data_IF_254698805862
#
_entry.id   IF_254698805862
#
_cell.length_a   1.000
_cell.length_b   1.000
_cell.length_c   1.000
_cell.angle_alpha   90.00
_cell.angle_beta   90.00
_cell.angle_gamma   90.00
#
_symmetry.space_group_name_H-M   'P 1'
#
loop_
_entity.id
_entity.type
_entity.pdbx_description
1 polymer ?
#
# COMPACT_ATOMS: atom_id res chain seq x y z
N UNK A 1 21.70 -5.78 18.89
CA UNK A 1 22.83 -6.56 18.68
C UNK A 1 22.26 -7.16 16.66
N UNK A 2 20.96 -7.12 16.90
CA UNK A 2 20.20 -7.99 15.76
C UNK A 2 20.97 -6.92 14.40
N UNK A 3 20.89 -5.22 14.69
CA UNK A 3 20.38 -4.59 13.75
C UNK A 3 22.10 -4.11 13.47
N UNK A 4 22.89 -4.48 14.23
CA UNK A 4 24.17 -4.78 14.32
C UNK A 4 24.76 -5.74 13.45
N UNK A 5 23.99 -6.86 13.80
CA UNK A 5 24.57 -8.07 12.93
C UNK A 5 24.13 -7.58 11.33
N UNK A 6 23.34 -7.50 11.44
CA UNK A 6 22.44 -7.47 10.19
C UNK A 6 23.90 -6.67 8.89
N UNK A 7 23.53 -4.96 9.74
CA UNK A 7 24.85 -4.06 8.70
C UNK A 7 26.04 -4.56 8.53
N UNK A 8 26.76 -5.89 9.67
CA UNK A 8 27.32 -6.03 8.71
C UNK A 8 27.37 -7.36 8.02
N UNK A 9 26.25 -8.11 7.74
CA UNK A 9 25.82 -8.91 6.96
C UNK A 9 25.60 -8.33 5.58
N UNK A 10 25.61 -7.03 5.41
CA UNK A 10 24.84 -5.71 4.52
C UNK A 10 26.50 -5.77 3.77
N UNK A 11 26.00 -5.71 2.23
CA UNK A 11 27.16 -5.36 1.10
C UNK A 11 27.56 -4.63 1.49
N UNK A 12 29.47 -4.92 1.75
CA UNK A 12 30.23 -4.27 1.73
C UNK A 12 31.09 -3.77 0.99
N UNK A 13 31.73 -2.22 0.63
CA UNK A 13 31.93 -2.23 -1.37
C UNK A 13 32.91 -2.64 -1.84
N UNK A 14 34.23 -3.69 -0.72
CA UNK A 14 35.26 -4.24 -1.20
C UNK A 14 34.91 -5.41 -1.59
N UNK A 15 35.37 -5.54 -3.17
CA UNK A 15 35.69 -7.03 -3.55
C UNK A 15 34.76 -7.64 -4.09
N UNK A 16 34.86 -8.45 -5.31
CA UNK A 16 34.38 -9.21 -6.00
C UNK A 16 33.02 -9.94 -5.52
N UNK A 17 31.94 -10.30 -6.81
CA UNK A 17 30.60 -11.02 -7.04
C UNK A 17 31.59 -12.26 -7.65
N UNK A 18 32.09 -13.21 -6.94
CA UNK A 18 33.42 -14.14 -7.27
C UNK A 18 32.68 -15.46 -6.62
N UNK A 19 30.80 -15.69 -6.94
CA UNK A 19 30.48 -16.99 -6.76
C UNK A 19 29.66 -17.11 -5.37
N UNK A 20 28.34 -16.42 -5.69
CA UNK A 20 27.44 -17.03 -4.92
C UNK A 20 26.21 -17.10 -5.60
N UNK A 21 26.22 -18.05 -6.91
CA UNK A 21 24.40 -17.84 -7.57
C UNK A 21 24.16 -19.24 -6.09
N UNK A 22 23.72 -18.59 -5.37
CA UNK A 22 23.28 -19.01 -4.14
C UNK A 22 21.41 -19.15 -4.76
N UNK A 23 20.51 -20.29 -5.02
CA UNK A 23 19.28 -19.94 -5.72
C UNK A 23 18.54 -19.53 -4.73
N UNK A 24 17.30 -18.51 -4.67
CA UNK A 24 16.48 -17.60 -4.18
C UNK A 24 15.37 -18.70 -3.96
N UNK A 25 15.44 -19.85 -4.31
CA UNK A 25 14.41 -20.62 -3.71
C UNK A 25 14.39 -21.61 -1.99
N UNK A 26 15.33 -20.77 -1.65
CA UNK A 26 15.38 -21.43 -0.43
C UNK A 26 14.83 -20.55 0.89
N UNK A 27 14.03 -19.54 0.54
CA UNK A 27 13.14 -18.62 1.34
C UNK A 27 12.02 -18.46 1.77
N UNK A 28 10.95 -19.43 0.91
CA UNK A 28 9.96 -19.98 1.18
C UNK A 28 9.49 -21.77 1.28
N UNK A 29 10.48 -22.34 1.53
CA UNK A 29 10.57 -23.57 2.33
C UNK A 29 10.36 -23.30 3.66
N UNK A 30 8.91 -24.07 3.87
CA UNK A 30 8.61 -24.02 5.51
C UNK A 30 10.08 -24.76 6.19
N UNK A 31 10.99 -25.65 5.70
CA UNK A 31 12.05 -25.79 6.84
C UNK A 31 13.06 -24.99 7.00
N UNK A 32 13.21 -23.17 6.44
CA UNK A 32 13.68 -22.47 6.69
C UNK A 32 13.25 -21.75 8.26
N UNK A 33 11.52 -22.11 8.79
CA UNK A 33 11.67 -21.74 9.84
C UNK A 33 12.12 -22.68 10.99
N UNK A 34 13.05 -23.17 10.82
CA UNK A 34 13.31 -24.07 12.00
C UNK A 34 14.74 -23.66 12.48
N UNK A 35 14.87 -23.35 13.34
CA UNK A 35 16.08 -22.66 14.34
C UNK A 35 17.02 -24.13 14.36
N UNK A 36 18.19 -24.67 14.63
CA UNK A 36 18.68 -25.46 14.52
C UNK A 36 18.64 -26.71 15.64
N UNK A 37 18.31 -25.59 16.79
CA UNK A 37 17.63 -26.19 17.60
C UNK A 37 16.09 -26.76 18.07
N UNK A 38 16.04 -26.87 17.03
CA UNK A 38 14.19 -27.69 16.63
C UNK A 38 13.23 -26.74 17.26
N UNK A 39 13.28 -25.97 17.54
CA UNK A 39 11.84 -24.87 18.14
C UNK A 39 11.32 -23.60 17.38
N UNK A 40 10.47 -24.20 16.77
CA UNK A 40 9.09 -23.34 16.09
C UNK A 40 9.24 -21.77 16.44
N UNK A 41 9.72 -20.94 15.68
CA UNK A 41 9.25 -19.45 16.31
C UNK A 41 7.59 -19.20 16.00
N UNK A 42 6.65 -19.26 17.03
CA UNK A 42 5.37 -19.17 16.71
C UNK A 42 5.67 -17.29 16.11
N UNK A 43 5.43 -17.20 14.85
CA UNK A 43 4.69 -15.82 14.44
C UNK A 43 3.27 -15.76 14.86
N UNK A 44 3.21 -14.97 15.40
CA UNK A 44 2.17 -14.75 16.51
C UNK A 44 1.87 -13.44 16.12
N UNK A 45 1.46 -12.59 15.26
CA UNK A 45 0.99 -11.18 15.62
C UNK A 45 0.81 -10.93 17.11
N UNK A 46 1.34 -9.72 17.32
CA UNK A 46 1.00 -9.00 18.78
C UNK A 46 -0.66 -9.87 19.40
N UNK A 47 -1.34 -9.52 18.73
CA UNK A 47 -2.95 -9.68 18.96
C UNK A 47 -3.35 -10.84 19.09
N UNK A 48 -2.85 -12.01 18.46
CA UNK A 48 -3.34 -13.29 18.45
C UNK A 48 -3.47 -14.07 19.73
N UNK A 49 -2.32 -13.42 20.72
CA UNK A 49 -3.02 -13.49 22.38
C UNK A 49 -4.19 -12.95 23.19
N UNK A 50 -4.55 -11.98 22.85
CA UNK A 50 -5.88 -11.57 22.99
C UNK A 50 -6.92 -12.26 23.10
N UNK A 51 -7.55 -12.88 21.67
CA UNK A 51 -8.56 -13.78 21.67
C UNK A 51 -8.76 -15.09 21.67
N UNK A 52 -9.13 -15.61 23.35
CA UNK A 52 -9.33 -16.82 23.90
C UNK A 52 -10.90 -16.19 24.28
N UNK A 53 -11.63 -16.68 23.30
CA UNK A 53 -13.61 -16.43 23.66
C UNK A 53 -13.92 -17.51 22.43
N UNK A 54 -14.70 -18.86 22.47
CA UNK A 54 -15.20 -19.78 21.40
C UNK A 54 -16.62 -18.91 20.86
N UNK A 55 -16.84 -19.62 20.05
CA UNK A 55 -18.24 -19.85 19.52
C UNK A 55 -18.97 -19.02 19.13
N UNK A 56 -18.74 -18.73 17.62
CA UNK A 56 -19.88 -18.21 16.81
C UNK A 56 -19.66 -18.07 15.39
N UNK A 57 -18.66 -18.24 14.86
CA UNK A 57 -17.95 -17.62 13.47
C UNK A 57 -19.05 -18.10 12.36
N UNK A 58 -19.94 -18.58 12.47
CA UNK A 58 -20.21 -19.57 11.03
C UNK A 58 -21.72 -18.52 10.57
N UNK A 59 -22.43 -17.71 11.01
CA UNK A 59 -23.87 -17.35 10.85
C UNK A 59 -24.12 -15.79 10.40
N UNK A 60 -23.08 -15.26 10.20
CA UNK A 60 -23.76 -13.79 9.58
C UNK A 60 -23.11 -13.46 7.91
N UNK A 61 -23.25 -14.03 7.31
CA UNK A 61 -22.99 -14.00 5.52
C UNK A 61 -24.77 -14.10 4.63
N UNK A 62 -24.84 -13.50 5.43
CA UNK A 62 -26.40 -13.72 4.56
C UNK A 62 -27.54 -12.70 5.56
N UNK A 63 -27.51 -11.38 5.20
CA UNK A 63 -28.57 -10.72 5.01
C UNK A 63 -28.14 -8.91 4.02
N UNK A 64 -28.47 -8.84 2.76
CA UNK A 64 -28.45 -7.51 2.27
C UNK A 64 -29.12 -7.14 1.33
N UNK A 65 -30.83 -7.00 1.92
CA UNK A 65 -31.64 -6.76 1.11
C UNK A 65 -32.56 -6.08 2.16
N UNK A 66 -32.36 -4.41 1.59
CA UNK A 66 -33.75 -3.26 2.14
C UNK A 66 -34.77 -3.71 2.94
N UNK A 67 -34.90 -2.54 3.65
CA UNK A 67 -35.95 -1.46 3.41
C UNK A 67 -35.66 -0.43 4.76
N UNK A 68 -36.44 1.08 3.95
CA UNK A 68 -36.64 2.02 4.39
C UNK A 68 -37.58 2.58 5.75
N UNK A 69 -37.34 3.09 6.91
CA UNK A 69 -37.91 3.72 7.74
C UNK A 69 -37.57 4.42 9.03
N UNK A 70 -37.55 5.79 9.19
CA UNK A 70 -38.32 6.26 10.33
C UNK A 70 -37.72 6.59 11.36
N UNK A 71 -37.28 7.77 12.43
CA UNK A 71 -36.65 8.82 13.43
C UNK A 71 -38.14 8.32 14.15
N UNK A 72 -37.89 8.46 15.70
CA UNK A 72 -37.28 9.48 15.96
C UNK A 72 -36.74 9.17 17.29
N UNK A 73 -36.06 9.29 18.50
CA UNK A 73 -35.10 11.00 18.70
C UNK A 73 -34.51 11.23 20.22
N UNK A 74 -33.78 11.52 20.67
CA UNK A 74 -33.82 12.76 21.78
C UNK A 74 -32.39 12.50 22.43
N UNK A 75 -32.10 13.95 22.72
CA UNK A 75 -31.42 14.80 23.61
C UNK A 75 -29.96 14.82 24.32
N UNK A 76 -29.11 15.50 24.31
CA UNK A 76 -27.99 16.38 25.31
C UNK A 76 -26.25 16.46 24.43
N UNK A 77 -26.00 16.94 25.04
CA UNK A 77 -25.86 18.26 25.41
C UNK A 77 -24.92 19.46 24.88
N UNK A 78 -25.25 20.63 25.22
CA UNK A 78 -24.70 22.04 24.77
C UNK A 78 -23.20 22.17 25.45
N UNK A 79 -21.85 22.47 24.63
CA UNK A 79 -20.92 23.30 25.00
C UNK A 79 -20.38 24.30 24.01
N UNK A 80 -20.83 25.70 24.20
CA UNK A 80 -20.42 26.51 23.27
C UNK A 80 -19.40 27.22 23.70
N UNK A 81 -18.17 28.06 22.84
CA UNK A 81 -17.30 28.21 22.05
C UNK A 81 -15.39 28.94 22.72
N UNK A 82 -14.94 28.52 21.75
CA UNK A 82 -14.10 29.43 21.97
C UNK A 82 -12.60 29.77 22.99
N UNK A 83 -11.09 29.50 22.44
CA UNK A 83 -10.21 29.91 22.42
C UNK A 83 -9.32 30.43 21.61
N UNK A 84 -8.96 31.55 21.50
CA UNK A 84 -7.72 31.80 20.19
C UNK A 84 -6.43 31.14 20.40
N UNK A 85 -5.58 30.34 19.18
CA UNK A 85 -4.38 30.54 19.56
C UNK A 85 -3.53 31.36 19.40
N UNK A 86 -3.07 32.00 20.25
CA UNK A 86 -2.11 32.92 20.40
C UNK A 86 -0.75 32.49 19.66
N UNK A 87 -0.03 33.10 18.68
CA UNK A 87 1.16 32.81 18.23
C UNK A 87 2.08 33.02 19.68
N UNK A 88 2.90 31.90 20.20
CA UNK A 88 4.43 32.07 20.70
C UNK A 88 5.73 31.75 19.69
N UNK A 89 6.14 32.51 19.55
CA UNK A 89 7.63 31.98 18.80
C UNK A 89 8.24 31.26 20.00
N UNK A 90 9.01 30.45 19.37
CA UNK A 90 10.34 29.86 19.93
C UNK A 90 11.36 29.37 19.08
N UNK A 91 12.46 30.32 19.65
CA UNK A 91 13.56 30.53 18.84
C UNK A 91 14.05 29.18 19.73
N UNK A 92 15.37 28.42 18.79
CA UNK A 92 15.56 27.04 19.32
C UNK A 92 16.05 25.83 18.24
N UNK A 93 17.27 26.11 18.35
CA UNK A 93 18.12 24.93 17.41
C UNK A 93 17.89 23.96 16.56
N UNK A 94 18.28 24.16 15.06
CA UNK A 94 18.18 24.28 13.81
C UNK A 94 19.24 22.62 13.88
N UNK A 95 18.89 21.85 14.73
CA UNK A 95 19.09 20.33 14.04
C UNK A 95 18.93 20.12 12.23
N UNK A 96 19.70 19.72 11.65
CA UNK A 96 19.33 19.60 10.09
C UNK A 96 19.36 18.09 10.13
N UNK A 97 17.63 18.02 9.75
CA UNK A 97 17.10 16.89 9.64
C UNK A 97 17.41 16.42 8.68
N UNK A 98 18.50 14.50 8.31
CA UNK A 98 18.44 14.55 7.93
C UNK A 98 17.45 13.68 6.90
N UNK A 99 16.78 14.39 5.32
CA UNK A 99 15.99 13.42 4.75
C UNK A 99 16.44 12.50 3.88
N UNK A 100 15.56 11.41 3.45
CA UNK A 100 16.68 10.13 2.64
C UNK A 100 17.93 10.43 1.49
N UNK A 101 16.83 11.60 0.62
CA UNK A 101 17.48 12.61 -0.17
C UNK A 101 18.57 13.42 -0.11
N UNK A 102 18.54 13.85 1.62
CA UNK A 102 20.17 14.22 1.84
C UNK A 102 20.88 13.14 2.45
N UNK A 103 20.93 11.69 2.70
CA UNK A 103 21.28 10.83 2.56
C UNK A 103 21.90 10.11 1.29
N UNK A 104 21.04 10.38 0.43
CA UNK A 104 21.38 9.50 -0.89
C UNK A 104 22.52 10.39 -1.45
N UNK A 105 22.53 11.94 -1.38
CA UNK A 105 23.41 13.18 -1.60
C UNK A 105 24.48 12.87 -0.75
N UNK A 106 24.76 12.40 0.51
CA UNK A 106 25.66 12.54 1.41
C UNK A 106 27.28 11.52 0.93
N UNK A 107 28.17 12.10 0.60
CA UNK A 107 29.63 11.47 0.12
C UNK A 107 29.59 10.55 1.10
N UNK A 108 29.62 9.68 2.09
CA UNK A 108 29.33 9.27 2.77
C UNK A 108 28.24 7.48 2.61
N UNK A 109 28.57 6.54 2.14
CA UNK A 109 27.85 5.68 2.35
C UNK A 109 27.56 4.83 3.20
N UNK A 110 26.77 4.18 3.63
CA UNK A 110 26.38 2.73 4.54
C UNK A 110 25.92 2.11 4.48
N UNK A 111 26.45 0.93 4.54
CA UNK A 111 26.09 -0.37 4.54
C UNK A 111 24.12 -0.74 4.55
N UNK A 112 23.61 -0.34 5.76
CA UNK A 112 22.93 -0.40 6.16
C UNK A 112 21.89 0.95 6.56
N UNK A 113 20.99 1.20 5.79
CA UNK A 113 19.75 1.96 6.02
C UNK A 113 18.70 2.14 7.09
N UNK A 114 18.05 2.59 7.72
CA UNK A 114 16.83 1.92 8.41
C UNK A 114 16.04 3.39 8.37
N UNK A 115 14.96 3.20 7.86
CA UNK A 115 13.71 4.20 7.65
C UNK A 115 12.92 3.67 8.85
N UNK A 116 12.67 5.24 9.86
CA UNK A 116 12.44 5.00 10.93
C UNK A 116 10.71 5.83 11.21
N UNK A 117 9.61 6.49 11.72
CA UNK A 117 9.05 7.22 11.62
C UNK A 117 9.82 8.48 12.33
N UNK A 118 9.58 9.16 12.31
CA UNK A 118 9.99 10.70 12.59
C UNK A 118 10.00 10.76 14.23
N UNK A 119 8.95 10.29 15.13
CA UNK A 119 8.47 9.84 16.45
C UNK A 119 10.18 9.29 16.77
N UNK A 120 10.13 8.20 16.36
CA UNK A 120 11.40 7.22 16.72
C UNK A 120 12.65 7.00 16.67
N UNK A 121 13.06 7.73 15.73
CA UNK A 121 14.36 8.26 15.42
C UNK A 121 15.41 8.33 16.15
N UNK A 122 15.15 9.24 17.78
CA UNK A 122 15.77 9.55 18.81
C UNK A 122 16.24 8.04 19.54
N UNK A 123 16.00 7.05 19.29
CA UNK A 123 16.26 5.81 20.51
C UNK A 123 17.30 5.04 19.78
N UNK A 124 17.33 5.37 18.45
CA UNK A 124 18.88 4.75 18.09
C UNK A 124 20.20 5.24 17.63
N UNK A 125 20.83 5.39 18.37
CA UNK A 125 22.57 6.50 18.15
C UNK A 125 23.71 4.87 18.35
N UNK A 126 24.04 4.23 17.33
CA UNK A 126 24.61 2.94 17.59
C UNK A 126 26.00 3.11 16.74
N UNK A 127 25.81 2.85 15.09
CA UNK A 127 27.10 2.21 14.62
C UNK A 127 27.42 3.03 13.59
N UNK A 128 28.76 3.24 13.09
CA UNK A 128 29.29 3.69 11.82
C UNK A 128 28.93 3.03 10.75
N UNK A 129 28.39 1.83 10.64
CA UNK A 129 27.85 1.13 9.25
C UNK A 129 26.35 1.36 8.92
N UNK A 130 25.72 2.15 10.01
CA UNK A 130 24.41 2.23 9.78
C UNK A 130 23.75 3.90 9.98
N UNK A 131 23.00 3.64 8.87
CA UNK A 131 22.26 5.41 9.36
C UNK A 131 20.70 5.62 9.22
N UNK A 132 20.21 5.57 10.63
CA UNK A 132 18.36 5.82 10.63
C UNK A 132 18.05 7.14 9.83
N UNK A 133 17.22 7.04 8.95
CA UNK A 133 16.50 8.33 8.02
C UNK A 133 15.27 8.41 8.99
N UNK A 134 14.36 9.42 9.16
CA UNK A 134 13.35 9.71 9.74
C UNK A 134 12.72 9.72 8.29
N UNK A 135 11.57 9.06 8.21
CA UNK A 135 10.55 9.36 7.25
C UNK A 135 9.14 10.17 7.32
N UNK A 136 8.29 10.75 6.56
CA UNK A 136 6.96 11.16 7.26
C UNK A 136 5.77 10.19 6.23
N UNK A 137 5.06 9.76 6.83
CA UNK A 137 4.04 8.68 6.25
C UNK A 137 2.84 9.16 6.58
N UNK A 138 1.68 9.45 5.62
CA UNK A 138 0.47 9.78 6.31
C UNK A 138 -0.36 9.02 6.98
N UNK A 139 -1.28 9.17 7.77
CA UNK A 139 -1.79 8.40 8.52
C UNK A 139 -3.15 7.86 8.33
N UNK A 140 -3.70 6.48 8.40
CA UNK A 140 -5.10 5.89 7.56
C UNK A 140 -6.05 7.16 8.16
N UNK A 141 -6.15 7.61 8.72
CA UNK A 141 -7.31 8.85 8.83
C UNK A 141 -6.76 9.86 8.01
N UNK A 142 -5.85 10.64 7.33
CA UNK A 142 -5.82 11.43 6.65
C UNK A 142 -5.39 10.56 5.70
N UNK A 143 -5.66 9.55 4.76
CA UNK A 143 -6.14 9.08 3.75
C UNK A 143 -6.88 8.98 3.45
N UNK A 144 -8.14 8.65 4.85
CA UNK A 144 -9.92 8.46 4.48
C UNK A 144 -10.22 10.16 4.20
N UNK A 145 -9.78 11.49 4.88
CA UNK A 145 -10.06 12.78 4.46
C UNK A 145 -9.86 13.01 3.20
N UNK A 146 -8.42 13.04 2.80
CA UNK A 146 -7.90 12.80 1.70
C UNK A 146 -8.77 12.07 0.48
N UNK A 147 -9.19 11.13 0.39
CA UNK A 147 -10.29 10.14 -0.23
C UNK A 147 -11.27 11.15 -0.49
N UNK A 148 -12.27 11.40 0.81
CA UNK A 148 -13.50 11.79 0.62
C UNK A 148 -13.39 13.20 -0.10
N UNK A 149 -12.37 13.75 -0.25
CA UNK A 149 -12.21 15.19 -0.75
C UNK A 149 -12.02 14.74 -2.16
N UNK A 150 -11.04 14.41 -2.51
CA UNK A 150 -11.02 13.56 -3.82
C UNK A 150 -12.37 13.25 -4.85
N UNK A 151 -12.82 12.48 -4.29
CA UNK A 151 -14.26 11.91 -4.37
C UNK A 151 -15.55 13.19 -4.47
N UNK A 152 -15.46 14.05 -3.62
CA UNK A 152 -15.97 15.42 -4.29
C UNK A 152 -16.27 15.85 -5.17
N UNK A 153 -14.69 16.08 -5.05
CA UNK A 153 -13.86 16.73 -6.76
C UNK A 153 -14.65 16.43 -7.78
N UNK A 154 -14.78 15.23 -7.78
CA UNK A 154 -14.57 14.31 -9.36
C UNK A 154 -16.19 13.98 -9.80
N UNK A 155 -17.08 14.48 -9.08
CA UNK A 155 -18.59 14.56 -9.60
C UNK A 155 -18.98 15.34 -10.38
N UNK A 156 -19.30 15.43 -10.95
CA UNK A 156 -19.37 16.72 -12.46
C UNK A 156 -20.12 17.73 -11.99
N UNK A 157 -21.36 17.77 -10.94
CA UNK A 157 -22.46 18.22 -11.08
C UNK A 157 -23.15 19.19 -9.82
N UNK A 158 -22.38 19.36 -9.06
CA UNK A 158 -22.16 19.76 -7.87
C UNK A 158 -21.41 21.63 -8.17
N UNK A 159 -22.02 22.44 -8.64
CA UNK A 159 -21.51 23.96 -8.86
C UNK A 159 -20.76 24.46 -7.57
N UNK A 160 -19.45 25.17 -8.10
CA UNK A 160 -19.11 25.20 -6.63
C UNK A 160 -19.70 27.00 -5.99
N UNK A 161 -20.44 26.32 -5.39
CA UNK A 161 -21.31 27.67 -5.17
C UNK A 161 -21.54 27.73 -3.37
N UNK A 162 -19.85 28.84 -3.16
CA UNK A 162 -20.30 29.73 -2.14
C UNK A 162 -20.11 31.21 -2.88
N UNK A 163 -20.80 31.67 -2.58
CA UNK A 163 -21.36 32.86 -3.37
C UNK A 163 -20.84 33.80 -2.25
N UNK A 164 -20.05 33.83 -1.46
CA UNK A 164 -19.33 35.14 -0.58
C UNK A 164 -18.21 34.49 -0.75
N UNK A 165 -17.39 33.85 -1.20
CA UNK A 165 -15.77 34.04 -1.31
C UNK A 165 -14.88 32.82 -2.12
N UNK A 166 -14.13 33.70 -3.24
CA UNK A 166 -13.61 33.41 -4.49
C UNK A 166 -14.03 31.63 -4.74
N UNK A 167 -14.02 31.79 -5.72
CA UNK A 167 -15.06 30.64 -6.95
C UNK A 167 -13.50 29.72 -6.45
N UNK A 168 -13.39 28.40 -5.81
CA UNK A 168 -12.56 27.16 -6.02
C UNK A 168 -12.89 26.71 -7.41
N UNK A 169 -11.56 26.77 -8.00
CA UNK A 169 -11.56 25.87 -9.56
C UNK A 169 -11.27 24.40 -9.12
N UNK A 170 -11.62 23.94 -10.28
CA UNK A 170 -11.19 22.24 -9.82
C UNK A 170 -9.71 21.90 -9.63
N UNK A 171 -9.04 22.79 -9.87
CA UNK A 171 -7.39 22.69 -9.50
C UNK A 171 -6.94 22.72 -8.06
N UNK A 172 -7.93 23.70 -7.74
CA UNK A 172 -7.54 24.64 -5.91
C UNK A 172 -8.15 23.29 -4.95
N UNK A 173 -9.55 22.91 -5.75
CA UNK A 173 -9.97 21.87 -4.79
C UNK A 173 -9.57 20.03 -4.93
N UNK A 174 -8.93 19.83 -6.01
CA UNK A 174 -7.66 18.55 -5.92
C UNK A 174 -6.62 18.93 -5.14
N UNK A 175 -5.81 20.33 -5.10
CA UNK A 175 -4.58 20.51 -4.59
C UNK A 175 -5.24 20.41 -2.90
N UNK A 176 -6.41 20.58 -2.49
CA UNK A 176 -6.84 20.68 -1.26
C UNK A 176 -7.35 19.71 -0.68
N UNK A 177 -7.52 18.45 -1.45
CA UNK A 177 -7.34 16.86 -1.19
C UNK A 177 -6.20 16.35 -0.60
N UNK A 178 -5.02 16.70 -1.19
CA UNK A 178 -3.86 15.89 -0.86
C UNK A 178 -3.51 15.00 -1.41
N UNK A 179 -4.64 14.53 -2.22
CA UNK A 179 -4.30 12.81 -2.90
C UNK A 179 -3.30 13.01 -3.89
N UNK A 180 -3.07 13.55 -4.78
CA UNK A 180 -1.96 13.70 -5.42
C UNK A 180 -0.42 14.19 -4.93
N UNK A 181 -0.67 14.72 -3.80
CA UNK A 181 0.52 14.72 -2.68
C UNK A 181 0.93 13.49 -1.82
N UNK A 182 0.29 12.79 -1.55
CA UNK A 182 -0.05 11.30 -0.95
C UNK A 182 0.70 10.57 -1.90
N UNK A 183 0.15 9.94 -2.80
CA UNK A 183 1.00 9.43 -4.63
C UNK A 183 2.16 10.23 -4.64
N UNK A 184 2.46 11.06 -4.61
CA UNK A 184 3.72 12.14 -4.78
C UNK A 184 4.63 11.67 -3.84
N UNK A 185 4.50 11.93 -2.58
CA UNK A 185 5.73 11.05 -1.34
C UNK A 185 5.25 9.77 -1.49
N UNK A 186 4.77 8.72 -1.52
CA UNK A 186 4.57 7.29 -1.20
C UNK A 186 5.81 6.76 -2.95
N UNK A 187 5.65 7.46 -4.71
CA UNK A 187 6.44 7.64 -5.23
C UNK A 187 8.09 7.86 -4.77
N UNK A 188 7.84 9.16 -4.17
CA UNK A 188 9.43 9.65 -3.84
C UNK A 188 10.38 8.77 -2.36
N UNK A 189 9.38 8.55 -1.56
CA UNK A 189 10.23 7.52 -1.05
C UNK A 189 10.68 6.28 -1.30
N UNK A 190 9.64 5.45 -2.21
CA UNK A 190 9.90 4.31 -2.75
C UNK A 190 11.15 4.15 -3.72
N UNK A 191 10.80 5.37 -4.87
CA UNK A 191 12.63 5.61 -6.14
C UNK A 191 13.59 6.11 -4.99
N UNK A 192 13.19 6.30 -3.92
CA UNK A 192 14.71 6.42 -2.72
C UNK A 192 14.93 5.39 -2.18
N UNK A 193 14.08 4.53 -1.85
CA UNK A 193 14.44 3.16 -1.34
C UNK A 193 15.19 2.47 -2.41
N UNK A 194 14.80 2.50 -3.60
CA UNK A 194 15.35 1.83 -5.29
C UNK A 194 16.54 1.91 -5.26
N UNK A 195 16.54 3.26 -4.83
CA UNK A 195 17.99 4.22 -5.46
C UNK A 195 18.89 4.00 -4.41
N UNK A 196 18.68 3.55 -2.90
CA UNK A 196 19.82 2.88 -2.49
C UNK A 196 20.31 1.73 -2.43
N UNK A 197 19.18 0.71 -2.84
CA UNK A 197 19.54 -0.54 -3.13
C UNK A 197 20.32 -1.05 -4.83
N UNK A 198 19.78 -0.11 -5.80
CA UNK A 198 20.68 0.06 -7.21
C UNK A 198 21.69 0.67 -7.18
N UNK A 199 21.68 2.04 -6.57
CA UNK A 199 23.03 2.99 -6.74
C UNK A 199 24.22 2.74 -5.76
N UNK A 200 23.74 2.82 -4.11
CA UNK A 200 24.37 2.42 -3.30
C UNK A 200 24.52 1.46 -2.89
N UNK A 201 24.58 0.46 -3.65
CA UNK A 201 24.44 -1.45 -3.40
C UNK A 201 24.62 -1.61 -1.86
N UNK A 202 23.55 -0.93 -1.03
CA UNK A 202 23.51 -1.02 0.55
C UNK A 202 21.80 -1.27 0.74
N UNK A 203 21.59 -2.12 1.46
CA UNK A 203 20.80 -2.59 2.33
C UNK A 203 19.61 -1.50 2.59
N UNK A 204 18.48 -1.31 2.87
CA UNK A 204 17.57 -1.01 3.42
C UNK A 204 16.34 -2.09 4.54
N UNK A 205 16.52 -1.91 5.33
CA UNK A 205 15.20 -1.88 6.56
C UNK A 205 14.04 -0.90 6.96
N UNK A 206 12.83 -1.37 6.52
CA UNK A 206 11.88 -0.38 6.99
C UNK A 206 11.07 -0.91 8.33
N UNK A 207 11.35 -0.01 9.43
CA UNK A 207 10.23 0.37 10.47
C UNK A 207 9.67 1.10 10.73
N UNK A 208 8.26 0.93 10.26
CA UNK A 208 7.37 1.83 10.05
C UNK A 208 6.05 1.48 10.66
N UNK A 209 5.82 2.17 11.88
CA UNK A 209 4.40 2.08 12.07
C UNK A 209 3.73 0.15 12.57
N UNK A 210 3.43 -0.67 12.42
CA UNK A 210 2.46 -1.93 12.38
C UNK A 210 3.18 -2.70 11.62
N UNK A 211 3.93 -2.27 10.42
CA UNK A 211 4.26 -2.59 9.34
C UNK A 211 3.36 -3.53 8.59
N UNK A 212 2.09 -3.47 8.34
CA UNK A 212 1.03 -4.13 7.53
C UNK A 212 0.20 -3.01 6.59
N UNK A 213 0.77 -1.84 6.67
CA UNK A 213 0.05 -0.65 5.74
C UNK A 213 1.13 0.15 4.59
N UNK A 214 1.85 1.05 5.23
CA UNK A 214 2.82 1.92 5.07
C UNK A 214 3.78 1.26 4.21
N UNK A 215 4.54 -0.04 5.14
CA UNK A 215 5.68 -0.86 4.42
C UNK A 215 5.30 -1.51 3.44
N UNK A 216 3.90 -2.07 3.44
CA UNK A 216 3.15 -2.65 1.93
C UNK A 216 3.59 -2.12 0.53
N UNK A 217 3.18 -0.64 1.03
CA UNK A 217 2.95 0.29 -0.24
C UNK A 217 4.74 0.44 -0.57
N UNK A 218 5.71 1.11 0.23
CA UNK A 218 6.98 0.98 -0.36
C UNK A 218 8.04 0.25 -0.25
N UNK A 219 7.47 -1.43 -0.33
CA UNK A 219 8.13 -2.40 -0.62
C UNK A 219 7.39 -2.70 -1.48
N UNK A 220 6.64 -2.49 -2.15
CA UNK A 220 6.19 -2.94 -3.45
C UNK A 220 6.27 -2.20 -4.34
N UNK A 221 5.79 -0.79 -4.26
CA UNK A 221 6.87 -0.23 -5.26
C UNK A 221 8.38 -0.06 -5.66
N UNK A 222 8.83 -0.10 -4.73
CA UNK A 222 10.30 -0.43 -5.11
C UNK A 222 10.68 -1.18 -5.67
N UNK A 223 10.48 -2.39 -5.30
CA UNK A 223 10.15 -4.01 -6.37
C UNK A 223 10.06 -3.79 -7.75
N UNK A 224 8.28 -2.79 -7.77
CA UNK A 224 8.33 -2.44 -9.20
C UNK A 224 9.45 -2.02 -9.85
N UNK A 225 10.22 -1.15 -9.01
CA UNK A 225 11.24 -0.19 -9.94
C UNK A 225 12.03 -1.23 -10.14
N UNK A 226 12.58 -2.13 -9.30
CA UNK A 226 13.99 -2.63 -9.72
C UNK A 226 13.93 -4.45 -10.15
N UNK A 227 13.07 -4.81 -10.41
CA UNK A 227 12.91 -6.01 -10.73
C UNK A 227 11.76 -6.16 -12.08
N UNK A 228 11.58 -6.46 -13.21
CA UNK A 228 11.17 -6.29 -14.11
C UNK A 228 10.11 -7.64 -14.25
N UNK A 229 10.95 -8.52 -12.82
CA UNK A 229 9.92 -9.70 -13.08
C UNK A 229 8.10 -9.40 -12.33
N UNK A 230 8.51 -8.41 -11.31
CA UNK A 230 7.10 -8.06 -10.76
C UNK A 230 6.32 -7.08 -11.79
N UNK A 231 6.86 -6.22 -12.85
CA UNK A 231 5.78 -5.82 -14.27
C UNK A 231 5.61 -7.15 -15.11
N UNK A 232 5.46 -8.35 -14.51
CA UNK A 232 4.64 -9.25 -15.54
C UNK A 232 3.35 -9.20 -14.99
N UNK A 233 2.27 -9.81 -15.37
CA UNK A 233 1.07 -10.03 -14.69
C UNK A 233 1.19 -11.11 -13.93
N UNK A 234 2.02 -12.16 -14.38
CA UNK A 234 2.49 -13.48 -13.32
C UNK A 234 2.91 -12.85 -11.64
N UNK A 235 4.24 -11.85 -12.26
CA UNK A 235 4.81 -11.22 -11.11
C UNK A 235 4.33 -10.45 -10.55
N UNK A 236 3.12 -9.65 -10.68
CA UNK A 236 2.23 -8.52 -10.21
C UNK A 236 1.67 -9.52 -9.16
N UNK A 237 0.87 -10.15 -9.69
CA UNK A 237 -0.05 -11.23 -8.49
C UNK A 237 0.55 -11.79 -7.75
N UNK A 238 2.12 -12.34 -8.14
CA UNK A 238 2.80 -12.62 -6.77
C UNK A 238 3.26 -11.76 -5.96
N UNK A 239 3.64 -10.17 -6.46
CA UNK A 239 3.90 -9.12 -5.51
C UNK A 239 3.04 -9.29 -4.37
N UNK A 240 1.72 -8.87 -4.84
CA UNK A 240 0.34 -8.52 -4.07
C UNK A 240 -0.02 -9.87 -3.04
N UNK A 241 0.12 -11.26 -3.66
CA UNK A 241 -0.19 -12.13 -2.67
C UNK A 241 1.10 -12.39 -1.75
N UNK A 242 2.49 -12.09 -1.69
CA UNK A 242 3.32 -11.81 -0.99
C UNK A 242 3.57 -10.35 -0.24
N UNK A 243 3.21 -9.62 -0.81
CA UNK A 243 3.69 -8.02 0.18
C UNK A 243 1.81 -7.90 0.69
N UNK A 244 1.00 -7.87 0.31
CA UNK A 244 -0.06 -7.30 0.79
C UNK A 244 -0.83 -8.28 1.56
N UNK A 245 -0.92 -10.06 0.92
CA UNK A 245 -2.13 -10.93 1.07
C UNK A 245 -0.72 -11.81 2.53
N UNK A 246 -0.06 -12.28 2.34
CA UNK A 246 0.80 -12.99 3.62
C UNK A 246 1.11 -12.26 4.53
N UNK A 247 1.88 -11.25 3.99
CA UNK A 247 2.32 -9.88 4.90
C UNK A 247 1.38 -9.40 6.02
N UNK A 248 -0.04 -9.85 5.90
CA UNK A 248 -1.16 -9.43 6.66
C UNK A 248 -2.06 -7.71 6.58
N UNK A 249 -1.90 -7.36 5.01
CA UNK A 249 -2.58 -6.57 5.05
C UNK A 249 -4.07 -6.36 5.38
N UNK A 250 -4.59 -5.67 6.51
CA UNK A 250 -5.92 -5.98 6.56
C UNK A 250 -6.96 -5.38 5.65
N UNK A 251 -7.24 -5.74 5.10
CA UNK A 251 -8.02 -5.74 3.56
C UNK A 251 -9.53 -5.68 4.20
N UNK A 252 -9.89 -6.57 4.94
CA UNK A 252 -11.02 -6.41 5.31
C UNK A 252 -11.68 -5.00 6.27
N UNK A 253 -10.74 -5.13 7.35
CA UNK A 253 -10.63 -3.57 7.78
C UNK A 253 -10.88 -2.28 7.18
N UNK A 254 -10.22 -2.51 6.08
CA UNK A 254 -9.46 -0.99 5.45
C UNK A 254 -10.39 -0.97 4.63
N UNK A 255 -10.93 -2.14 4.12
CA UNK A 255 -12.62 -1.65 3.31
C UNK A 255 -13.54 -1.55 3.63
N UNK A 256 -14.21 -2.01 5.04
CA UNK A 256 -14.89 -1.53 5.75
C UNK A 256 -15.96 -2.91 5.87
N UNK A 257 -15.50 -3.85 5.50
CA UNK A 257 -16.26 -5.05 5.64
C UNK A 257 -16.70 -5.86 6.83
N UNK A 258 -15.98 -5.12 7.93
CA UNK A 258 -16.22 -6.01 9.37
C UNK A 258 -16.89 -5.22 10.48
N UNK A 259 -17.87 -5.74 11.33
CA UNK A 259 -18.17 -5.43 12.55
C UNK A 259 -17.46 -3.88 13.12
N UNK A 260 -16.07 -4.25 13.39
CA UNK A 260 -15.69 -3.00 13.72
C UNK A 260 -15.01 -1.81 13.34
N UNK A 261 -15.41 -1.37 11.65
CA UNK A 261 -14.73 -0.70 10.94
C UNK A 261 -16.01 -0.12 10.77
N UNK A 262 -17.19 -0.46 10.85
CA UNK A 262 -18.58 0.44 9.89
C UNK A 262 -18.60 1.88 10.40
N UNK A 263 -18.13 1.82 11.44
CA UNK A 263 -18.25 3.43 11.86
C UNK A 263 -16.71 4.90 11.05
N UNK A 264 -15.96 3.57 11.15
CA UNK A 264 -14.72 4.22 10.44
C UNK A 264 -14.16 4.31 8.87
N UNK A 265 -15.10 3.61 8.03
CA UNK A 265 -15.21 4.24 6.89
C UNK A 265 -13.65 3.63 6.13
N UNK A 266 -14.04 3.55 4.76
CA UNK A 266 -13.33 3.20 3.82
C UNK A 266 -11.49 3.88 3.72
N UNK A 267 -10.72 3.32 4.02
CA UNK A 267 -9.29 3.21 4.11
C UNK A 267 -8.51 2.99 2.33
N UNK A 268 -8.04 3.95 1.70
CA UNK A 268 -7.97 3.48 0.47
C UNK A 268 -6.42 3.13 0.32
N UNK A 269 -5.78 2.04 1.41
CA UNK A 269 -3.98 2.64 1.57
C UNK A 269 -3.68 1.46 -0.04
N UNK A 270 -4.63 0.26 -0.14
CA UNK A 270 -3.99 -0.65 -1.27
C UNK A 270 -4.54 0.59 -3.05
N UNK A 271 -5.22 1.18 -2.53
CA UNK A 271 -6.14 2.21 -3.74
C UNK A 271 -4.83 3.18 -4.26
N UNK A 272 -4.25 3.51 -2.80
CA UNK A 272 -3.14 4.42 -2.98
C UNK A 272 -1.83 4.36 -3.85
N UNK A 273 -1.57 2.72 -3.05
CA UNK A 273 -0.72 2.08 -4.25
C UNK A 273 -1.25 1.65 -5.49
N UNK A 274 -2.10 1.35 -5.79
CA UNK A 274 -2.64 0.81 -7.55
C UNK A 274 -2.35 2.64 -8.69
N UNK A 275 -2.50 3.49 -7.87
CA UNK A 275 -2.60 4.89 -8.13
C UNK A 275 -1.35 5.36 -8.13
N UNK A 276 -0.11 5.15 -7.71
CA UNK A 276 1.29 5.22 -8.05
C UNK A 276 1.78 4.01 -8.92
N UNK A 277 1.31 2.96 -9.31
CA UNK A 277 1.48 2.04 -10.12
C UNK A 277 0.46 2.60 -11.68
N UNK A 278 -0.70 3.32 -11.10
CA UNK A 278 -0.69 3.50 -12.37
C UNK A 278 -0.02 4.84 -13.26
N UNK A 279 0.59 5.58 -11.88
CA UNK A 279 1.73 6.47 -12.57
C UNK A 279 2.90 6.21 -13.20
N UNK A 280 3.48 4.96 -12.48
CA UNK A 280 4.36 3.90 -13.59
C UNK A 280 4.08 3.72 -14.69
N UNK A 281 2.90 3.25 -14.96
CA UNK A 281 2.23 2.60 -16.01
C UNK A 281 2.76 4.20 -16.93
N UNK A 282 1.90 4.76 -17.27
CA UNK A 282 2.08 6.50 -17.60
C UNK A 282 3.27 6.66 -18.02
N UNK A 283 4.48 7.06 -17.06
CA UNK A 283 5.74 7.42 -17.43
C UNK A 283 6.58 6.24 -18.13
N UNK A 284 6.29 4.98 -17.83
CA UNK A 284 7.32 3.67 -18.59
C UNK A 284 6.11 2.70 -19.04
N UNK A 285 5.56 3.35 -20.40
CA UNK A 285 4.34 2.59 -21.17
C UNK A 285 4.95 1.15 -21.96
N UNK A 286 6.25 0.56 -22.29
CA UNK A 286 6.84 -0.24 -22.52
C UNK A 286 7.51 -1.32 -21.47
N UNK A 287 6.84 -0.86 -20.27
CA UNK A 287 8.01 -1.74 -18.84
C UNK A 287 6.59 -2.46 -18.51
N UNK A 288 5.66 -2.46 -18.48
CA UNK A 288 4.73 -3.05 -18.11
C UNK A 288 3.56 -3.95 -18.98
N UNK A 289 3.84 -5.31 -18.43
CA UNK A 289 2.91 -6.18 -19.10
C UNK A 289 1.52 -6.25 -18.85
N UNK A 290 0.80 -5.63 -17.88
CA UNK A 290 -0.27 -5.22 -17.47
C UNK A 290 -0.30 -4.10 -17.71
N UNK A 291 -1.86 -3.82 -18.27
CA UNK A 291 -2.79 -2.15 -18.82
C UNK A 291 -3.09 -1.50 -17.28
N UNK A 292 -3.69 -0.42 -17.98
CA UNK A 292 -4.66 0.40 -17.27
C UNK A 292 -5.82 -0.18 -16.61
N UNK A 293 -6.50 -1.36 -17.39
CA UNK A 293 -7.61 -1.81 -17.04
C UNK A 293 -7.33 -2.66 -16.13
N UNK A 294 -6.27 -3.97 -16.40
CA UNK A 294 -5.90 -4.84 -15.04
C UNK A 294 -5.73 -3.49 -14.24
N UNK A 295 -5.29 -2.79 -13.90
CA UNK A 295 -5.04 -2.05 -12.22
C UNK A 295 -6.47 -1.66 -12.12
N UNK A 296 -7.35 -0.71 -12.63
CA UNK A 296 -8.73 -0.68 -12.18
C UNK A 296 -9.51 -1.99 -11.71
N UNK A 297 -9.22 -2.90 -12.50
CA UNK A 297 -10.15 -4.43 -12.22
C UNK A 297 -9.33 -4.48 -10.53
N UNK A 298 -8.45 -4.36 -10.24
CA UNK A 298 -7.89 -4.62 -9.03
C UNK A 298 -8.12 -3.99 -7.99
N UNK A 299 -8.55 -2.58 -8.36
CA UNK A 299 -8.99 -1.53 -7.60
C UNK A 299 -10.30 -1.85 -7.67
N UNK A 300 -11.41 -2.27 -8.14
CA UNK A 300 -12.32 -2.26 -8.48
C UNK A 300 -12.80 -3.53 -7.09
N UNK A 301 -11.97 -4.66 -7.68
CA UNK A 301 -12.76 -5.64 -6.92
C UNK A 301 -12.22 -6.09 -5.41
N UNK A 302 -11.04 -5.20 -5.47
CA UNK A 302 -10.34 -4.68 -3.80
C UNK A 302 -11.53 -4.70 -2.70
N UNK A 303 -12.39 -3.75 -3.44
CA UNK A 303 -13.39 -3.43 -2.49
C UNK A 303 -14.83 -3.84 -2.46
N UNK A 304 -14.66 -4.68 -3.63
CA UNK A 304 -16.05 -4.83 -4.03
C UNK A 304 -17.00 -6.21 -3.18
N UNK A 305 -15.74 -6.58 -2.51
CA UNK A 305 -15.95 -8.12 -1.60
C UNK A 305 -16.60 -9.40 -3.30
N UNK A 306 -16.54 -9.45 -4.31
CA UNK A 306 -16.74 -10.64 -5.18
C UNK A 306 -16.14 -11.40 -5.38
N UNK A 307 -14.64 -11.08 -4.81
CA UNK A 307 -13.59 -12.08 -5.12
C UNK A 307 -12.66 -12.57 -3.40
N UNK A 308 -12.92 -13.90 -3.13
CA UNK A 308 -12.31 -14.26 -2.21
C UNK A 308 -10.77 -13.68 -1.65
N UNK A 309 -10.29 -13.33 -2.75
CA UNK A 309 -8.38 -12.79 -2.54
C UNK A 309 -8.48 -11.54 -1.54
N UNK A 310 -9.24 -10.83 -1.35
CA UNK A 310 -8.84 -9.89 -0.92
C UNK A 310 -9.91 -9.59 0.50
N UNK A 311 -10.40 -10.84 0.57
CA UNK A 311 -11.42 -10.84 1.95
C UNK A 311 -10.47 -11.26 3.25
N UNK A 312 -11.08 -10.82 4.39
CA UNK A 312 -10.57 -11.07 5.81
C UNK A 312 -9.07 -10.14 6.12
N UNK A 313 -8.48 -10.49 6.95
CA UNK A 313 -7.48 -9.39 7.41
C UNK A 313 -5.74 -10.08 7.60
N UNK A 314 -5.59 -11.70 7.31
CA UNK A 314 -4.55 -12.10 7.67
C UNK A 314 -4.70 -13.43 6.83
N UNK A 315 -3.49 -14.17 6.55
CA UNK A 315 -3.39 -15.15 5.62
C UNK A 315 -3.86 -16.51 6.51
N UNK A 316 -3.78 -16.71 7.55
CA UNK A 316 -4.11 -17.49 8.56
C UNK A 316 -5.54 -17.97 8.75
N UNK A 317 -6.33 -16.41 8.76
CA UNK A 317 -7.78 -16.36 8.47
C UNK A 317 -8.47 -16.93 7.30
N UNK A 318 -7.88 -16.68 5.69
CA UNK A 318 -7.86 -17.61 5.09
C UNK A 318 -7.66 -18.66 4.30
N UNK A 319 -6.51 -19.04 4.92
CA UNK A 319 -5.98 -20.13 4.84
C UNK A 319 -7.09 -21.48 5.67
N UNK A 320 -7.81 -20.97 7.21
CA UNK A 320 -8.78 -21.24 7.95
C UNK A 320 -10.02 -21.43 6.39
N UNK A 321 -10.52 -20.17 6.18
CA UNK A 321 -11.56 -20.23 5.14
C UNK A 321 -11.94 -21.38 4.13
N UNK A 322 -10.77 -21.62 3.86
CA UNK A 322 -10.31 -22.57 2.56
C UNK A 322 -10.49 -24.07 2.87
N UNK A 323 -10.20 -24.25 4.39
CA UNK A 323 -10.22 -25.29 4.81
C UNK A 323 -11.86 -26.11 5.23
N UNK A 324 -12.88 -24.79 5.60
CA UNK A 324 -13.51 -24.54 6.24
C UNK A 324 -14.76 -24.85 4.94
N UNK A 325 -14.56 -24.09 3.59
CA UNK A 325 -15.33 -23.49 2.46
C UNK A 325 -14.93 -23.65 1.08
N UNK A 326 -13.97 -25.12 0.77
CA UNK A 326 -13.53 -25.72 -0.35
C UNK A 326 -13.97 -24.84 -1.55
N UNK A 327 -13.50 -24.49 -2.50
CA UNK A 327 -13.68 -23.77 -3.56
C UNK A 327 -14.04 -24.70 -4.58
N UNK A 328 -15.48 -25.62 -4.03
CA UNK A 328 -16.03 -26.64 -4.82
C UNK A 328 -16.96 -25.49 -5.55
N UNK A 329 -16.37 -26.06 -6.98
CA UNK A 329 -17.23 -25.40 -8.22
C UNK A 329 -18.42 -25.12 -7.84
N UNK A 330 -19.57 -23.84 -8.01
CA UNK A 330 -20.67 -23.93 -9.17
C UNK A 330 -21.15 -22.22 -8.95
N UNK A 331 -20.37 -21.08 -9.66
CA UNK A 331 -20.73 -19.83 -9.42
C UNK A 331 -19.46 -19.32 -8.84
N UNK A 332 -19.08 -18.27 -9.76
CA UNK A 332 -17.60 -17.57 -10.10
C UNK A 332 -17.65 -16.81 -8.57
N UNK A 333 -17.23 -17.28 -7.12
CA UNK A 333 -16.58 -16.91 -6.11
C UNK A 333 -15.45 -17.59 -5.70
N UNK A 334 -14.55 -17.62 -6.27
CA UNK A 334 -13.29 -18.08 -6.16
C UNK A 334 -12.30 -16.97 -6.12
N UNK A 335 -11.13 -17.53 -6.28
CA UNK A 335 -9.69 -16.39 -6.71
C UNK A 335 -9.87 -15.33 -7.81
N UNK A 336 -9.88 -14.08 -7.36
CA UNK A 336 -9.39 -13.27 -8.77
C UNK A 336 -8.49 -13.97 -9.53
N UNK A 337 -7.29 -14.38 -9.38
CA UNK A 337 -6.17 -14.81 -10.19
C UNK A 337 -6.75 -15.88 -11.52
N UNK A 338 -7.44 -16.89 -10.77
CA UNK A 338 -7.91 -17.65 -11.58
C UNK A 338 -8.89 -16.97 -12.71
N UNK A 339 -9.46 -15.78 -12.24
CA UNK A 339 -10.59 -15.58 -13.26
C UNK A 339 -9.74 -14.56 -14.30
N UNK A 340 -8.61 -14.02 -13.96
CA UNK A 340 -7.76 -12.86 -15.15
C UNK A 340 -6.82 -13.94 -15.50
N UNK A 341 -6.73 -15.54 -14.87
CA UNK A 341 -5.73 -16.08 -16.22
C UNK A 341 -6.61 -16.84 -16.84
N UNK A 342 -8.16 -17.05 -16.81
CA UNK A 342 -9.01 -17.55 -17.68
C UNK A 342 -9.30 -16.06 -18.19
N UNK A 343 -9.73 -15.31 -18.24
CA UNK A 343 -9.75 -13.78 -19.19
C UNK A 343 -8.74 -13.95 -19.96
N UNK A 344 -7.69 -13.58 -19.63
CA UNK A 344 -6.03 -13.48 -20.28
C UNK A 344 -5.96 -14.39 -21.58
N UNK A 345 -6.00 -16.11 -21.15
CA UNK A 345 -6.03 -17.17 -22.44
C UNK A 345 -6.78 -16.84 -23.18
N UNK A 346 -8.03 -16.02 -23.03
CA UNK A 346 -9.03 -16.04 -24.35
C UNK A 346 -8.61 -14.64 -24.80
N UNK A 347 -8.49 -13.14 -24.47
CA UNK A 347 -8.15 -12.41 -24.57
C UNK A 347 -7.34 -11.19 -24.16
N UNK A 348 -6.50 -10.49 -25.03
CA UNK A 348 -5.34 -9.70 -24.29
C UNK A 348 -5.97 -8.38 -23.57
N UNK A 349 -7.25 -8.57 -23.02
CA UNK A 349 -7.86 -7.54 -21.82
C UNK A 349 -6.96 -6.73 -20.88
N UNK A 350 -6.17 -8.06 -20.73
CA UNK A 350 -5.39 -7.19 -19.46
C UNK A 350 -3.96 -6.99 -19.27
N UNK A 351 -3.97 -7.43 -21.24
CA UNK A 351 -2.53 -6.88 -21.55
C UNK A 351 -2.34 -5.75 -22.10
N UNK A 352 -0.77 -5.07 -21.71
CA UNK A 352 -0.61 -4.17 -22.98
C UNK A 352 0.28 -4.28 -24.27
N UNK A 353 -0.26 -3.69 -24.83
CA UNK A 353 0.52 -4.19 -26.06
C UNK A 353 1.62 -3.46 -26.41
N UNK A 354 2.25 -2.41 -25.71
CA UNK A 354 3.55 -1.93 -25.78
C UNK A 354 4.40 -2.48 -24.66
N UNK A 355 4.15 -3.80 -24.11
CA UNK A 355 5.05 -4.34 -23.23
C UNK A 355 5.87 -4.39 -24.21
N UNK A 356 7.25 -4.57 -24.02
CA UNK A 356 8.74 -5.29 -24.13
C UNK A 356 9.27 -6.19 -23.82
N UNK A 357 9.35 -7.90 -23.26
CA UNK A 357 10.19 -8.26 -22.23
C UNK A 357 11.76 -8.33 -22.26
N UNK A 358 12.31 -7.66 -23.22
CA UNK A 358 13.36 -6.97 -23.41
C UNK A 358 13.43 -5.51 -22.86
N UNK A 359 12.49 -5.33 -21.94
CA UNK A 359 12.51 -3.56 -20.93
C UNK A 359 12.92 -3.74 -20.47
N UNK A 360 13.13 -2.58 -19.97
CA UNK A 360 13.79 -1.23 -19.44
C UNK A 360 14.11 -2.03 -17.87
N UNK A 361 15.29 -2.03 -17.44
CA UNK A 361 15.81 -2.59 -16.55
C UNK A 361 15.29 -2.20 -14.79
N UNK A 362 15.98 -0.90 -14.09
CA UNK A 362 15.83 -0.03 -13.23
C UNK A 362 14.84 1.03 -13.65
N UNK A 363 13.91 1.05 -13.22
CA UNK A 363 12.38 2.00 -13.62
C UNK A 363 12.35 3.15 -12.37
N UNK A 364 12.95 4.81 -12.68
CA UNK A 364 12.67 5.20 -11.48
C UNK A 364 12.18 6.53 -12.03
N UNK A 365 10.51 6.90 -11.24
CA UNK A 365 9.62 7.65 -12.04
C UNK A 365 9.72 9.20 -11.19
N UNK A 366 9.69 10.02 -12.03
CA UNK A 366 9.32 11.39 -11.44
C UNK A 366 8.35 11.49 -10.63
N UNK A 367 8.81 12.22 -9.19
CA UNK A 367 7.90 11.76 -8.34
C UNK A 367 6.79 13.28 -8.20
N UNK A 368 7.26 14.59 -8.45
CA UNK A 368 7.23 15.90 -8.17
C UNK A 368 4.99 15.84 -8.93
N UNK A 369 4.66 16.12 -7.97
CA UNK A 369 3.05 16.89 -8.42
C UNK A 369 2.81 17.08 -9.68
N UNK A 370 3.53 17.73 -10.59
CA UNK A 370 2.94 18.29 -11.93
C UNK A 370 3.78 17.18 -12.58
N UNK A 371 3.96 16.32 -12.40
CA UNK A 371 4.25 14.93 -13.15
C UNK A 371 3.51 13.50 -12.93
N UNK A 372 2.36 14.30 -12.03
CA UNK A 372 0.87 13.35 -11.90
C UNK A 372 0.23 13.67 -12.46
N UNK A 373 -0.78 12.20 -13.05
CA UNK A 373 -1.53 12.60 -13.67
C UNK A 373 -2.82 11.87 -12.68
N UNK A 374 -4.07 12.57 -12.75
CA UNK A 374 -5.43 12.10 -12.35
C UNK A 374 -5.72 10.98 -13.44
N UNK A 375 -5.98 9.75 -12.14
CA UNK A 375 -6.26 8.74 -12.45
C UNK A 375 -7.49 8.40 -13.08
N UNK A 376 -8.12 8.14 -14.18
CA UNK A 376 -9.19 7.95 -14.76
C UNK A 376 -10.52 7.10 -13.91
N UNK A 377 -10.15 6.13 -13.44
CA UNK A 377 -10.64 5.26 -12.01
C UNK A 377 -11.51 6.23 -11.60
N UNK A 378 -11.30 7.36 -10.83
CA UNK A 378 -12.03 8.11 -10.12
C UNK A 378 -13.06 9.36 -10.99
N UNK A 379 -12.93 9.29 -12.20
CA UNK A 379 -13.53 9.87 -12.78
C UNK A 379 -14.75 8.99 -13.92
N UNK A 380 -14.24 7.56 -13.82
CA UNK A 380 -15.40 6.86 -15.04
C UNK A 380 -16.85 6.95 -13.96
N UNK A 381 -18.05 7.14 -14.81
CA UNK A 381 -19.42 6.99 -14.05
C UNK A 381 -19.88 5.81 -14.63
N UNK A 382 -19.48 4.81 -13.78
CA UNK A 382 -20.79 3.53 -14.00
C UNK A 382 -22.24 3.25 -13.29
N UNK A 383 -22.46 4.10 -13.41
CA UNK A 383 -23.95 4.42 -12.88
C UNK A 383 -25.13 3.43 -13.69
N UNK A 384 -24.84 3.93 -14.65
CA UNK A 384 -26.13 3.74 -16.21
C UNK A 384 -25.60 2.45 -16.78
N UNK A 385 -24.28 2.11 -16.96
CA UNK A 385 -24.21 0.64 -17.57
C UNK A 385 -24.00 -0.45 -16.88
N UNK A 386 -23.82 -0.46 -15.63
CA UNK A 386 -22.81 -1.16 -14.36
C UNK A 386 -21.28 -1.35 -14.76
N UNK A 387 -20.57 -1.62 -13.71
CA UNK A 387 -19.28 -2.08 -13.72
C UNK A 387 -18.43 -2.42 -15.38
N UNK A 388 -17.74 -1.79 -15.82
CA UNK A 388 -16.94 -2.96 -16.82
C UNK A 388 -16.37 -3.58 -16.11
N UNK A 389 -15.85 -3.88 -15.09
CA UNK A 389 -15.58 -4.79 -13.96
C UNK A 389 -16.39 -6.32 -14.17
N UNK A 390 -17.33 -5.91 -14.21
CA UNK A 390 -18.18 -7.31 -13.73
C UNK A 390 -18.69 -8.27 -15.20
N UNK A 391 -17.03 -8.42 -15.72
CA UNK A 391 -17.14 -8.84 -17.53
C UNK A 391 -17.40 -10.17 -17.48
#
# INVERSE_FOLDING_TARGET
HYLARLANASPSGNGDLGGTTGSLSSLLTIDSLLTADGMSVTTGTPDARRRNQGSDFGRHYATSIRSSGGKPGSRGSLVNPAIPWTMASSYGERHSQKTLQHALGSLTRRNLYILVEKGHSKIFRGDKNMEFVPISFPTTHQMKISFKKLLRVMRPSVPFMDSSSSSSTFYRSLEESEWLQMVSNLLSLSTSIASVVNMQNSSVALCIEEGWDATCQLVSLAQLMLDPYYRTIDGFQVLIEKEWLAFGHRFSHRANHTISSQNSGITPVFLIFLDAVHQLLAQFPGAFEINDFYLRFLAYHSQSAFFRTFLLDCESERVHLEQLVPETGEGHRGCIWMYIKEKTCRNTIFHNLFYSSEGQGVVLPASSVAALRIWTFYSEETLSHGSPYDI
#
